data_IF_274546518973
#
_entry.id   IF_274546518973
#
_cell.length_a   1.000
_cell.length_b   1.000
_cell.length_c   1.000
_cell.angle_alpha   90.00
_cell.angle_beta   90.00
_cell.angle_gamma   90.00
#
_symmetry.space_group_name_H-M   'P 1'
#
loop_
_entity.id
_entity.type
_entity.pdbx_description
1 polymer ?
#
# COMPACT_ATOMS: atom_id res chain seq x y z
N UNK A 1 2.42 13.82 1.91
CA UNK A 1 2.98 12.08 3.32
C UNK A 1 3.83 12.94 4.53
N UNK A 2 2.96 12.30 5.18
CA UNK A 2 3.55 12.67 6.84
C UNK A 2 4.85 11.80 7.33
N UNK A 3 6.05 12.13 7.97
CA UNK A 3 6.69 11.91 8.35
C UNK A 3 7.74 10.71 7.56
N UNK A 4 7.73 11.65 6.48
CA UNK A 4 8.61 10.64 5.42
C UNK A 4 8.61 11.49 3.69
N UNK A 5 9.52 11.59 3.63
CA UNK A 5 9.34 11.73 1.71
C UNK A 5 8.45 10.84 0.68
N UNK A 6 7.69 11.55 -0.18
CA UNK A 6 6.52 10.92 -1.10
C UNK A 6 7.35 10.95 -1.89
N UNK A 7 8.70 11.39 -2.37
CA UNK A 7 9.28 10.91 -3.50
C UNK A 7 9.79 9.81 -3.55
N UNK A 8 10.32 9.73 -2.10
CA UNK A 8 11.29 8.29 -1.98
C UNK A 8 10.49 7.12 -1.55
N UNK A 9 9.41 7.41 -0.85
CA UNK A 9 7.55 6.45 -1.08
C UNK A 9 7.45 5.88 -2.21
N UNK A 10 7.15 6.48 -3.30
CA UNK A 10 7.07 6.34 -4.76
C UNK A 10 8.13 5.90 -5.57
N UNK A 11 9.55 6.42 -5.52
CA UNK A 11 10.33 5.66 -5.96
C UNK A 11 10.66 4.27 -5.59
N UNK A 12 10.43 3.62 -4.19
CA UNK A 12 10.96 2.53 -3.57
C UNK A 12 9.99 1.79 -3.86
N UNK A 13 8.69 2.03 -4.59
CA UNK A 13 7.57 1.14 -5.54
C UNK A 13 7.92 0.45 -6.78
N UNK A 14 8.88 1.46 -7.20
CA UNK A 14 9.55 0.90 -8.50
C UNK A 14 10.17 -0.35 -7.96
N UNK A 15 10.47 -0.72 -6.98
CA UNK A 15 11.26 -1.70 -6.76
C UNK A 15 10.97 -2.99 -6.31
N UNK A 16 9.76 -3.14 -6.07
CA UNK A 16 8.73 -3.40 -5.54
C UNK A 16 8.74 -3.58 -3.53
N UNK A 17 9.27 -2.47 -3.41
CA UNK A 17 9.69 -2.01 -1.96
C UNK A 17 8.21 -3.00 -1.00
N UNK A 18 8.21 -3.12 -0.09
CA UNK A 18 7.17 -3.46 0.72
C UNK A 18 7.00 -1.59 1.93
N UNK A 19 5.91 -1.43 1.79
CA UNK A 19 5.63 -0.36 2.60
C UNK A 19 4.39 -0.48 3.74
N UNK A 20 4.34 0.12 4.41
CA UNK A 20 3.47 0.58 5.41
C UNK A 20 2.92 1.89 5.75
N UNK A 21 1.37 1.96 5.72
CA UNK A 21 1.38 3.41 5.59
C UNK A 21 -0.05 3.44 6.44
N UNK A 22 -0.43 4.84 6.97
CA UNK A 22 -1.62 4.87 7.70
C UNK A 22 -2.59 6.31 6.54
N UNK A 23 -3.90 6.08 6.74
CA UNK A 23 -5.07 6.95 5.76
C UNK A 23 -6.05 6.99 6.60
N UNK A 24 -6.67 7.84 7.31
CA UNK A 24 -7.82 8.49 7.90
C UNK A 24 -8.18 7.12 9.33
N UNK A 25 -6.59 6.47 9.84
CA UNK A 25 -7.27 5.68 10.90
C UNK A 25 -7.16 3.93 10.43
N UNK A 26 -7.23 4.21 8.75
CA UNK A 26 -6.90 2.59 8.10
C UNK A 26 -5.54 2.36 8.01
N UNK A 27 -5.21 1.21 7.78
CA UNK A 27 -4.25 0.47 7.68
C UNK A 27 -3.51 -0.07 6.90
N UNK A 28 -2.67 0.23 5.75
CA UNK A 28 -2.58 -0.35 4.34
C UNK A 28 -1.18 -0.91 4.45
N UNK A 29 -1.19 -1.95 3.64
CA UNK A 29 0.33 -3.02 3.56
C UNK A 29 0.45 -2.67 1.53
N UNK A 30 1.13 -1.90 1.05
CA UNK A 30 1.79 -2.46 -0.42
C UNK A 30 3.13 -3.22 -0.77
N UNK A 31 2.75 -4.15 -1.44
CA UNK A 31 4.16 -4.80 -1.58
C UNK A 31 3.61 -5.33 -3.35
N UNK A 32 5.07 -5.26 -3.91
CA UNK A 32 5.86 -5.68 -5.14
C UNK A 32 7.28 -7.10 -5.27
N UNK A 33 6.21 -7.99 -6.34
CA UNK A 33 7.48 -8.98 -6.55
C UNK A 33 7.42 -9.24 -7.84
N UNK A 34 8.38 -10.27 -8.21
CA UNK A 34 8.79 -10.19 -10.13
C UNK A 34 8.39 -11.87 -9.44
N UNK A 35 7.65 -12.55 -10.88
CA UNK A 35 7.79 -13.94 -11.07
C UNK A 35 7.11 -13.99 -12.27
N UNK A 36 7.87 -14.96 -12.45
CA UNK A 36 7.46 -15.56 -14.41
C UNK A 36 7.51 -14.17 -15.14
N UNK A 37 8.48 -13.19 -15.05
CA UNK A 37 8.47 -11.92 -15.80
C UNK A 37 7.56 -11.22 -15.88
N UNK A 38 6.70 -11.30 -15.03
CA UNK A 38 5.84 -10.48 -14.19
C UNK A 38 6.04 -9.62 -12.88
N UNK A 39 5.84 -8.18 -13.01
CA UNK A 39 5.82 -7.39 -11.49
C UNK A 39 4.54 -7.44 -11.52
N UNK A 40 4.12 -7.96 -9.89
CA UNK A 40 2.83 -8.06 -9.30
C UNK A 40 2.83 -6.41 -8.35
N UNK A 41 2.03 -5.37 -8.25
CA UNK A 41 1.83 -5.01 -7.08
C UNK A 41 0.71 -5.03 -6.47
N UNK A 42 0.92 -4.70 -5.02
CA UNK A 42 -0.51 -5.46 -4.65
C UNK A 42 -0.66 -4.45 -3.16
N UNK A 43 -1.96 -4.14 -2.77
CA UNK A 43 -2.22 -3.14 -1.78
C UNK A 43 -3.18 -4.15 -1.24
N UNK A 44 -3.07 -4.06 0.02
CA UNK A 44 -3.69 -4.67 1.52
C UNK A 44 -4.40 -3.63 2.58
N UNK A 45 -5.53 -3.35 3.24
CA UNK A 45 -6.15 -2.68 4.02
C UNK A 45 -6.13 -3.73 5.43
N UNK A 46 -5.13 -3.67 5.88
CA UNK A 46 -4.97 -4.69 7.24
C UNK A 46 -5.97 -4.40 8.27
N UNK A 47 -6.09 -3.09 8.96
CA UNK A 47 -6.81 -2.69 9.97
C UNK A 47 -7.44 -1.17 9.45
N UNK A 48 -9.04 -1.15 9.76
CA UNK A 48 -9.68 -2.20 10.06
C UNK A 48 -9.50 -3.55 9.28
N UNK A 49 -9.85 -4.73 10.12
CA UNK A 49 -9.82 -6.10 9.54
C UNK A 49 -10.07 -6.09 8.16
N UNK A 50 -10.13 -6.64 7.40
CA UNK A 50 -9.82 -6.40 5.82
C UNK A 50 -11.28 -7.07 5.45
N UNK A 51 -12.51 -6.72 4.42
CA UNK A 51 -13.36 -6.64 4.05
C UNK A 51 -13.36 -8.56 3.17
N UNK A 52 -12.40 -8.71 2.91
CA UNK A 52 -11.70 -9.34 2.06
C UNK A 52 -10.76 -10.30 2.26
N UNK A 53 -10.22 -11.89 2.01
CA UNK A 53 -9.32 -12.36 1.78
C UNK A 53 -8.77 -12.14 0.68
N UNK A 54 -9.45 -11.07 -0.13
CA UNK A 54 -8.72 -10.41 -1.52
C UNK A 54 -8.23 -9.17 -1.37
N UNK A 55 -6.70 -9.13 -1.95
CA UNK A 55 -6.56 -7.59 -1.77
C UNK A 55 -7.24 -6.66 -1.96
N UNK A 56 -7.42 -5.06 -1.76
CA UNK A 56 -8.10 -3.77 -1.73
C UNK A 56 -7.46 -3.70 -3.42
N UNK A 57 -6.42 -3.71 -3.61
CA UNK A 57 -6.52 -3.60 -5.20
C UNK A 57 -4.83 -4.41 -5.98
N UNK A 58 -5.03 -4.69 -6.97
CA UNK A 58 -3.71 -5.59 -7.47
C UNK A 58 -3.34 -5.07 -8.83
N UNK A 59 -2.45 -4.88 -9.77
CA UNK A 59 -2.25 -5.10 -10.53
C UNK A 59 -0.82 -6.12 -11.12
N UNK A 60 -0.48 -6.41 -12.53
CA UNK A 60 -0.15 -7.39 -12.69
C UNK A 60 0.53 -6.79 -13.95
N UNK A 61 2.03 -6.72 -14.51
CA UNK A 61 2.39 -6.12 -15.71
C UNK A 61 3.45 -7.08 -16.01
N UNK A 62 3.87 -7.14 -17.22
CA UNK A 62 5.30 -7.56 -17.82
C UNK A 62 6.04 -6.82 -16.98
N UNK A 63 7.46 -7.51 -16.89
CA UNK A 63 8.38 -7.27 -16.24
C UNK A 63 9.64 -5.73 -16.36
N UNK A 64 9.01 -5.26 -17.81
CA UNK A 64 9.59 -4.18 -18.58
C UNK A 64 8.45 -2.62 -18.61
N UNK A 65 7.28 -3.36 -18.24
CA UNK A 65 6.03 -2.58 -18.01
C UNK A 65 5.91 -2.58 -16.73
N UNK A 66 6.69 -2.71 -15.83
CA UNK A 66 6.55 -2.61 -14.37
C UNK A 66 6.54 -1.01 -13.65
N UNK A 67 7.02 -0.20 -15.08
CA UNK A 67 6.26 1.34 -14.33
C UNK A 67 4.84 1.45 -14.52
N UNK A 68 4.37 0.98 -15.21
CA UNK A 68 2.53 1.03 -15.53
C UNK A 68 2.20 0.69 -14.48
N UNK A 69 2.38 -0.49 -13.33
CA UNK A 69 1.44 -0.94 -12.42
C UNK A 69 1.89 -0.28 -11.36
N UNK A 70 2.99 0.90 -11.22
CA UNK A 70 3.12 1.55 -9.93
C UNK A 70 2.56 3.26 -10.45
N UNK A 71 1.88 3.35 -11.76
CA UNK A 71 1.59 4.37 -12.42
C UNK A 71 -0.16 4.05 -12.02
N UNK A 72 -0.28 3.06 -12.34
CA UNK A 72 -1.86 2.43 -12.32
C UNK A 72 -2.10 3.05 -10.61
N UNK A 73 -1.58 2.76 -9.65
CA UNK A 73 -1.84 2.41 -8.59
C UNK A 73 -2.09 3.54 -8.20
N UNK A 74 -0.63 4.49 -8.58
CA UNK A 74 -0.96 5.78 -8.24
C UNK A 74 -2.12 6.53 -8.74
N UNK A 75 -2.87 6.21 -9.78
CA UNK A 75 -4.25 6.86 -10.47
C UNK A 75 -5.21 6.16 -10.07
N UNK A 76 -5.41 5.14 -8.83
CA UNK A 76 -6.56 4.06 -8.69
C UNK A 76 -7.29 5.25 -7.58
N UNK A 77 -8.44 5.31 -7.51
CA UNK A 77 -8.94 6.30 -6.64
C UNK A 77 -9.39 4.95 -5.19
N UNK A 78 -8.32 4.85 -4.53
CA UNK A 78 -8.35 3.90 -3.75
C UNK A 78 -8.67 4.31 -1.71
N UNK A 79 -8.64 5.97 -1.58
CA UNK A 79 -8.41 6.38 -0.87
C UNK A 79 -9.71 7.35 -0.69
N UNK A 80 -10.88 6.65 -0.66
CA UNK A 80 -12.21 6.76 0.27
C UNK A 80 -12.49 7.50 -1.52
N UNK A 81 -12.15 7.21 -2.44
CA UNK A 81 -12.41 8.21 -3.95
C UNK A 81 -11.45 9.06 -4.54
N UNK A 82 -10.60 9.38 -4.13
CA UNK A 82 -9.08 9.62 -3.94
C UNK A 82 -7.82 8.72 -4.77
N UNK A 83 -6.99 9.35 -5.28
CA UNK A 83 -5.82 9.11 -6.21
C UNK A 83 -4.98 9.34 -4.60
N UNK A 84 -3.81 8.45 -4.98
CA UNK A 84 -2.48 8.40 -4.24
C UNK A 84 -2.07 10.35 -3.77
N UNK A 85 -1.84 10.85 -5.38
CA UNK A 85 -1.60 12.43 -5.24
C UNK A 85 -2.64 13.09 -4.90
N UNK A 86 -3.97 13.24 -4.60
CA UNK A 86 -4.86 13.64 -4.04
C UNK A 86 -4.87 13.06 -2.48
N UNK A 87 -4.61 12.29 -1.87
CA UNK A 87 -4.84 11.73 -0.60
C UNK A 87 -3.51 12.18 -0.16
N UNK A 88 -2.17 11.93 -0.48
CA UNK A 88 -0.84 12.38 -0.12
C UNK A 88 -0.72 12.90 1.11
N UNK A 89 -1.52 14.21 1.41
CA UNK A 89 -0.88 15.00 2.43
C UNK A 89 -1.64 14.56 3.41
N UNK A 90 -2.43 13.75 3.85
CA UNK A 90 -3.16 12.82 4.65
C UNK A 90 -2.48 11.41 4.97
N UNK A 91 -1.25 11.27 4.38
CA UNK A 91 -0.95 9.54 4.00
C UNK A 91 0.35 9.72 5.40
N UNK A 92 0.25 8.85 6.44
CA UNK A 92 1.25 9.20 7.19
C UNK A 92 2.24 7.73 6.93
N UNK A 93 3.36 7.90 6.37
CA UNK A 93 4.40 6.34 6.50
C UNK A 93 4.86 6.25 7.76
N UNK A 94 4.68 5.00 8.02
CA UNK A 94 5.46 4.15 8.70
C UNK A 94 6.54 3.38 8.47
N UNK A 95 7.68 3.43 8.83
CA UNK A 95 8.55 2.61 8.79
C UNK A 95 8.53 1.00 9.40
N UNK A 96 7.61 0.78 10.31
CA UNK A 96 7.69 -0.55 10.48
C UNK A 96 6.33 -1.34 10.53
N UNK A 97 6.01 -2.48 10.74
CA UNK A 97 4.46 -2.58 11.21
C UNK A 97 4.32 -2.54 12.46
N UNK A 98 3.47 -1.62 12.57
CA UNK A 98 3.34 -0.70 13.95
C UNK A 98 2.64 -1.37 14.70
N UNK A 99 3.01 -1.89 15.61
CA UNK A 99 1.88 -2.96 16.81
C UNK A 99 1.76 -1.65 17.36
N UNK A 100 0.54 -1.39 16.92
CA UNK A 100 -0.40 -0.49 17.66
C UNK A 100 -0.86 -0.30 18.72
N UNK A 101 -0.94 -1.44 19.19
CA UNK A 101 -1.38 -1.90 20.73
C UNK A 101 -2.61 -2.01 20.48
N UNK A 102 -3.35 -1.88 19.33
CA UNK A 102 -5.21 -2.31 19.30
C UNK A 102 -4.38 -3.77 18.83
N UNK A 103 -3.49 -4.57 19.02
CA UNK A 103 -3.60 -5.94 18.67
C UNK A 103 -3.76 -6.56 20.10
N UNK A 104 -4.51 -6.22 20.94
CA UNK A 104 -5.11 -7.05 22.33
C UNK A 104 -5.80 -6.72 22.69
N UNK A 105 -7.30 -6.95 21.16
CA UNK A 105 -8.36 -7.39 21.57
C UNK A 105 -8.92 -8.34 21.06
N UNK A 106 -7.90 -8.85 20.12
CA UNK A 106 -8.34 -10.32 19.22
C UNK A 106 -7.97 -11.52 20.05
N UNK A 107 -7.42 -11.73 20.72
CA UNK A 107 -6.84 -12.68 21.51
C UNK A 107 -7.21 -12.89 22.97
N UNK A 108 -8.54 -12.79 22.96
CA UNK A 108 -9.22 -13.48 24.29
C UNK A 108 -10.42 -14.03 23.84
N UNK A 109 -9.97 -15.38 23.15
CA UNK A 109 -10.95 -16.49 23.65
C UNK A 109 -10.27 -17.48 23.40
#
# INVERSE_FOLDING_TARGET
MINGDVKEFVDRLYYGDERWFLYHGARYFIQGWVKDREFTLVIDRIAPEPASNYPLWQDVQPMDKRREAVENFLKAPLFGGKTFWEAEGEIVWVDDEIDDGCGNLWLKK
#
